data_IF_752100734662
#
_entry.id   IF_752100734662
#
_cell.length_a   1.000
_cell.length_b   1.000
_cell.length_c   1.000
_cell.angle_alpha   90.00
_cell.angle_beta   90.00
_cell.angle_gamma   90.00
#
_symmetry.space_group_name_H-M   'P 1'
#
loop_
_entity.id
_entity.type
_entity.pdbx_description
1 polymer ?
#
# COMPACT_ATOMS: atom_id res chain seq x y z
N UNK A 1 -14.35 -27.25 -1.76
CA UNK A 1 -15.18 -26.24 -2.54
C UNK A 1 -14.23 -25.21 -3.03
N UNK A 2 -13.54 -25.32 -4.42
CA UNK A 2 -12.17 -24.42 -4.71
C UNK A 2 -13.37 -22.97 -4.47
N UNK A 3 -12.59 -22.06 -3.62
CA UNK A 3 -13.03 -20.38 -4.22
C UNK A 3 -12.80 -19.66 -5.13
N UNK A 4 -13.75 -19.31 -5.38
CA UNK A 4 -14.32 -18.50 -6.66
C UNK A 4 -13.10 -16.99 -6.76
N UNK A 5 -11.66 -17.80 -7.96
CA UNK A 5 -10.61 -16.30 -8.01
C UNK A 5 -10.98 -15.54 -8.61
N UNK A 6 -12.11 -15.02 -9.31
CA UNK A 6 -12.90 -13.96 -9.72
C UNK A 6 -13.59 -13.22 -8.95
N UNK A 7 -14.20 -13.63 -7.82
CA UNK A 7 -14.57 -13.27 -6.52
C UNK A 7 -13.62 -11.85 -6.02
N UNK A 8 -13.50 -10.92 -6.25
CA UNK A 8 -12.93 -9.69 -5.14
C UNK A 8 -13.83 -9.03 -4.48
N UNK A 9 -14.91 -9.21 -4.58
CA UNK A 9 -15.94 -8.45 -3.63
C UNK A 9 -15.43 -7.80 -2.30
N UNK A 10 -14.89 -9.10 -1.69
CA UNK A 10 -14.36 -8.37 -0.03
C UNK A 10 -13.10 -7.94 0.43
N UNK A 11 -12.75 -7.92 -1.18
CA UNK A 11 -11.51 -7.01 -1.29
C UNK A 11 -11.28 -5.37 -1.93
N UNK A 12 -12.21 -5.12 -3.36
CA UNK A 12 -11.82 -3.98 -3.74
C UNK A 12 -12.65 -3.22 -2.76
N UNK A 13 -13.00 -1.67 -2.98
CA UNK A 13 -13.74 -0.94 -1.90
C UNK A 13 -12.80 -0.89 -0.27
N UNK A 14 -11.87 -2.08 -0.18
CA UNK A 14 -11.37 -1.42 1.39
C UNK A 14 -9.76 -1.03 1.37
N UNK A 15 -9.73 -0.38 2.21
CA UNK A 15 -8.76 0.36 2.92
C UNK A 15 -8.15 -0.55 4.15
N UNK A 16 -6.61 -0.35 4.04
CA UNK A 16 -6.11 -1.22 4.43
C UNK A 16 -5.26 -0.33 5.61
N UNK A 17 -4.59 -0.52 7.11
CA UNK A 17 -3.23 -0.01 7.74
C UNK A 17 -2.78 -0.99 7.54
N UNK A 18 -1.43 -1.05 7.78
CA UNK A 18 -0.62 -2.12 8.53
C UNK A 18 0.78 -1.69 9.06
N UNK A 19 1.49 -2.04 9.97
CA UNK A 19 3.02 -2.22 10.11
C UNK A 19 3.35 -3.70 9.97
N UNK A 20 4.97 -2.88 9.46
CA UNK A 20 5.59 -4.34 9.00
C UNK A 20 6.27 -4.48 10.61
N UNK A 21 6.90 -5.19 10.21
CA UNK A 21 7.97 -5.50 11.77
C UNK A 21 9.12 -4.75 11.81
N UNK A 22 9.29 -4.55 10.88
CA UNK A 22 10.63 -3.13 11.13
C UNK A 22 10.20 -1.59 11.72
N UNK A 23 8.45 -1.71 12.23
CA UNK A 23 8.41 -0.53 12.39
C UNK A 23 7.28 0.52 11.23
N UNK A 24 7.23 0.15 10.41
CA UNK A 24 6.60 1.34 9.42
C UNK A 24 5.56 0.83 8.56
N UNK A 25 4.73 2.03 8.81
CA UNK A 25 3.28 2.17 8.49
C UNK A 25 2.95 2.24 7.32
N UNK A 26 2.21 1.92 6.71
CA UNK A 26 1.77 1.90 5.38
C UNK A 26 0.17 1.41 5.28
N UNK A 27 -0.38 2.39 4.46
CA UNK A 27 -1.56 2.01 3.99
C UNK A 27 -2.36 1.86 2.61
N UNK A 28 -3.05 1.41 2.42
CA UNK A 28 -3.76 0.61 0.93
C UNK A 28 -5.22 0.55 0.97
N UNK A 29 -5.36 1.78 -0.46
CA UNK A 29 -6.91 1.22 -0.38
C UNK A 29 -7.07 0.67 -2.05
N UNK A 30 -7.95 -0.28 -2.06
CA UNK A 30 -7.98 -1.15 -3.03
C UNK A 30 -9.74 -0.18 -4.34
N UNK A 31 -8.77 0.50 -5.05
CA UNK A 31 -9.82 1.56 -4.97
C UNK A 31 -10.69 0.98 -6.37
N UNK A 32 -10.64 -0.05 -7.52
CA UNK A 32 -11.12 -0.79 -8.43
C UNK A 32 -10.17 -2.15 -8.35
N UNK A 33 -10.38 -3.18 -9.13
CA UNK A 33 -9.97 -4.03 -10.03
C UNK A 33 -9.07 -3.93 -11.02
N UNK A 34 -8.59 -2.82 -10.64
CA UNK A 34 -7.26 -2.47 -11.89
C UNK A 34 -6.34 -1.41 -11.15
N UNK A 35 -6.70 -0.40 -9.82
CA UNK A 35 -6.17 0.43 -9.62
C UNK A 35 -6.34 0.92 -7.82
N UNK A 36 -5.02 0.70 -7.35
CA UNK A 36 -4.78 1.44 -6.00
C UNK A 36 -4.77 2.98 -5.69
N UNK A 37 -5.19 2.70 -4.39
CA UNK A 37 -4.25 4.34 -4.18
C UNK A 37 -3.39 3.62 -2.93
N UNK A 38 -2.29 4.13 -1.80
CA UNK A 38 -2.01 4.37 -0.94
C UNK A 38 -1.31 5.49 -0.75
N UNK A 39 -0.71 5.34 0.39
CA UNK A 39 0.59 6.73 1.36
C UNK A 39 0.86 5.78 2.11
N UNK A 40 1.79 6.37 2.38
CA UNK A 40 3.35 5.72 3.69
C UNK A 40 3.53 6.52 4.45
N UNK A 41 2.99 5.99 6.09
CA UNK A 41 3.15 6.99 7.19
C UNK A 41 4.90 6.76 7.65
N UNK A 42 5.00 6.16 7.51
CA UNK A 42 6.69 5.81 8.31
C UNK A 42 7.54 5.01 7.29
N UNK A 43 9.05 5.21 7.37
CA UNK A 43 9.60 4.12 6.53
C UNK A 43 10.56 5.40 5.81
N UNK A 44 11.60 4.62 4.54
CA UNK A 44 12.39 5.18 3.93
C UNK A 44 11.85 5.95 2.96
N UNK A 45 10.60 5.81 2.78
CA UNK A 45 10.13 6.68 1.84
C UNK A 45 8.21 7.39 2.12
N UNK A 46 8.78 7.77 3.86
CA UNK A 46 7.63 8.24 4.84
C UNK A 46 7.15 9.74 3.82
N UNK A 47 5.89 10.23 3.70
CA UNK A 47 5.01 11.10 2.83
C UNK A 47 4.91 11.14 1.53
N UNK A 48 5.46 9.80 1.10
CA UNK A 48 4.69 9.06 -0.65
C UNK A 48 3.06 9.19 -0.22
N UNK A 49 2.46 9.66 -1.14
CA UNK A 49 1.08 8.82 -1.56
C UNK A 49 1.39 9.08 -2.96
N UNK A 50 -0.08 8.07 -3.50
CA UNK A 50 -0.29 7.79 -4.99
C UNK A 50 -1.44 7.60 -5.05
N UNK A 51 -2.22 8.22 -5.68
CA UNK A 51 -3.89 7.94 -6.89
C UNK A 51 -3.51 7.26 -7.81
N UNK A 52 -4.92 6.20 -8.42
CA UNK A 52 -4.34 5.74 -9.32
C UNK A 52 -3.88 4.79 -9.94
N UNK A 53 -2.24 4.07 -9.06
CA UNK A 53 -1.56 3.16 -9.19
C UNK A 53 -2.23 1.73 -9.91
N UNK A 54 -1.77 1.92 -11.34
CA UNK A 54 -2.62 0.54 -12.03
C UNK A 54 -1.98 -0.57 -11.31
N UNK A 55 -2.43 -1.66 -11.13
CA UNK A 55 -1.82 -2.94 -10.05
C UNK A 55 -2.34 -4.05 -10.78
N UNK A 56 -2.15 -5.62 -10.57
CA UNK A 56 -2.58 -6.70 -11.25
C UNK A 56 -2.59 -7.30 -9.54
N UNK A 57 -4.11 -7.66 -9.16
CA UNK A 57 -4.80 -7.96 -8.41
C UNK A 57 -5.45 -9.80 -8.33
N UNK A 58 -4.79 -10.44 -7.38
CA UNK A 58 -5.16 -11.76 -7.26
C UNK A 58 -5.68 -12.45 -6.53
N UNK A 59 -7.08 -12.87 -6.46
CA UNK A 59 -7.63 -14.13 -5.50
C UNK A 59 -6.62 -15.70 -5.20
N UNK A 60 -5.42 -15.86 -4.48
CA UNK A 60 -5.10 -17.08 -4.89
C UNK A 60 -5.24 -18.11 -3.58
N UNK A 61 -6.15 -17.45 -2.44
CA UNK A 61 -6.92 -18.60 -1.79
C UNK A 61 -8.32 -17.98 -0.88
N UNK A 62 -8.92 -18.66 0.07
CA UNK A 62 -10.02 -17.86 0.90
C UNK A 62 -8.93 -17.00 1.86
N UNK A 63 -9.55 -15.56 1.52
CA UNK A 63 -9.45 -14.61 2.10
C UNK A 63 -8.14 -14.17 2.10
N UNK A 64 -7.30 -14.80 0.88
CA UNK A 64 -5.81 -14.58 0.44
C UNK A 64 -5.67 -13.87 -0.39
N UNK A 65 -5.32 -12.74 -0.89
CA UNK A 65 -4.97 -11.97 -1.92
C UNK A 65 -3.42 -11.38 -2.22
N UNK A 66 -3.50 -11.28 -3.38
CA UNK A 66 -1.80 -10.75 -3.91
C UNK A 66 -2.25 -9.37 -4.90
N UNK A 67 -1.64 -8.36 -4.41
CA UNK A 67 -1.75 -7.06 -5.18
C UNK A 67 0.01 -6.85 -5.44
N UNK A 68 0.31 -6.75 -6.86
CA UNK A 68 1.77 -6.21 -7.91
C UNK A 68 1.81 -5.35 -8.54
N UNK A 69 2.67 -4.20 -8.63
CA UNK A 69 2.97 -3.39 -9.40
C UNK A 69 4.34 -3.05 -9.82
N UNK A 70 4.22 -2.11 -10.55
CA UNK A 70 5.94 -1.31 -11.37
C UNK A 70 5.41 0.42 -10.90
N UNK A 71 6.35 1.08 -10.40
CA UNK A 71 5.84 2.29 -10.27
C UNK A 71 6.92 2.80 -11.50
N UNK A 72 6.38 4.18 -11.57
CA UNK A 72 7.04 5.38 -12.24
C UNK A 72 8.44 5.37 -11.86
N UNK A 73 8.49 5.40 -10.89
CA UNK A 73 9.75 5.39 -10.00
C UNK A 73 10.81 4.02 -10.43
N UNK A 74 10.27 2.86 -10.80
CA UNK A 74 10.99 1.62 -11.36
C UNK A 74 10.96 0.84 -9.97
N UNK A 75 10.32 1.04 -9.28
CA UNK A 75 10.13 0.64 -7.56
C UNK A 75 9.32 -0.91 -8.27
N UNK A 76 9.25 -1.87 -7.79
CA UNK A 76 8.40 -3.22 -8.12
C UNK A 76 8.10 -3.33 -6.61
N UNK A 77 6.64 -3.65 -6.39
CA UNK A 77 6.01 -4.44 -5.38
C UNK A 77 5.28 -5.43 -5.66
N UNK A 78 5.18 -6.10 -4.32
CA UNK A 78 4.18 -7.24 -4.45
C UNK A 78 4.34 -7.50 -2.86
N UNK A 79 2.63 -7.47 -2.85
CA UNK A 79 1.73 -7.46 -1.71
C UNK A 79 1.08 -9.04 -1.71
N UNK A 80 1.23 -10.01 0.02
CA UNK A 80 0.21 -10.84 -0.08
C UNK A 80 -0.85 -9.81 1.06
N UNK A 81 -2.10 -10.52 1.49
CA UNK A 81 -2.74 -10.07 2.47
C UNK A 81 -3.70 -11.72 2.77
N UNK A 82 -3.37 -12.06 4.10
CA UNK A 82 -4.10 -13.47 4.89
C UNK A 82 -4.95 -12.10 5.37
N UNK A 83 -6.36 -12.02 5.11
CA UNK A 83 -7.53 -11.79 5.84
C UNK A 83 -7.91 -12.27 6.78
N UNK A 84 -7.43 -13.79 6.94
CA UNK A 84 -8.10 -14.88 7.71
C UNK A 84 -7.38 -13.89 9.17
N UNK A 85 -5.97 -14.45 9.18
CA UNK A 85 -4.99 -14.26 9.91
C UNK A 85 -4.23 -12.66 10.49
N UNK A 86 -4.96 -11.82 9.31
CA UNK A 86 -4.54 -10.85 9.52
C UNK A 86 -2.97 -10.35 9.31
N UNK A 87 -2.56 -10.93 8.67
CA UNK A 87 -1.29 -10.42 8.31
C UNK A 87 -1.09 -10.39 6.63
N UNK A 88 0.22 -9.38 6.29
CA UNK A 88 0.46 -8.89 5.03
C UNK A 88 1.99 -9.48 4.99
N UNK A 89 2.46 -9.73 3.50
CA UNK A 89 3.78 -10.02 3.57
C UNK A 89 3.99 -8.97 2.22
N UNK A 90 4.98 -8.37 2.31
CA UNK A 90 5.39 -6.98 1.23
C UNK A 90 6.93 -7.59 0.92
N UNK A 91 6.80 -7.38 -0.51
CA UNK A 91 8.54 -7.90 -1.10
C UNK A 91 8.34 -6.18 -1.59
N UNK A 92 9.41 -5.69 -1.67
CA UNK A 92 9.01 -4.03 -2.16
C UNK A 92 11.00 -3.91 -3.10
N UNK A 93 10.98 -3.75 -4.34
CA UNK A 93 12.57 -3.67 -4.72
C UNK A 93 12.84 -2.24 -5.02
N UNK A 94 13.16 -1.43 -4.45
CA UNK A 94 14.04 -0.32 -4.82
C UNK A 94 14.79 -0.40 -5.74
N UNK A 95 15.06 0.88 -6.68
CA UNK A 95 16.14 0.72 -7.44
C UNK A 95 17.32 1.68 -6.40
N UNK A 96 18.31 2.05 -6.53
CA UNK A 96 19.63 2.41 -5.30
C UNK A 96 19.23 3.70 -5.84
N UNK A 97 18.79 4.54 -7.13
CA UNK A 97 18.88 6.22 -7.09
C UNK A 97 17.60 6.60 -5.85
N UNK A 98 16.95 5.78 -5.28
CA UNK A 98 15.79 5.75 -4.68
C UNK A 98 16.61 5.71 -3.29
N UNK A 99 16.97 4.56 -3.15
CA UNK A 99 17.95 4.56 -1.60
C UNK A 99 19.03 5.46 -1.42
N UNK A 100 19.62 5.96 -2.50
CA UNK A 100 20.39 6.93 -2.25
C UNK A 100 19.80 8.38 -2.31
N UNK A 101 18.47 8.62 -2.37
CA UNK A 101 17.80 9.65 -2.44
C UNK A 101 16.63 9.95 -2.11
N UNK A 102 15.82 8.97 -0.70
CA UNK A 102 14.57 8.70 -0.36
C UNK A 102 13.62 10.23 -0.77
N UNK A 103 14.16 10.89 -0.22
CA UNK A 103 13.07 12.18 0.14
C UNK A 103 12.11 13.10 -1.93
N UNK A 104 13.47 12.38 -2.55
CA UNK A 104 12.75 12.59 -3.73
C UNK A 104 11.87 12.14 -4.51
N UNK A 105 11.05 11.19 -3.55
CA UNK A 105 9.94 10.64 -4.43
C UNK A 105 8.78 10.41 -2.84
N UNK A 106 9.05 11.15 -1.50
CA UNK A 106 8.34 11.66 -0.56
C UNK A 106 7.14 12.56 -0.92
N UNK A 107 6.83 12.52 -1.68
CA UNK A 107 5.62 13.57 -2.46
C UNK A 107 4.35 12.80 -2.77
N UNK A 108 3.52 13.88 -3.72
CA UNK A 108 2.39 13.53 -4.28
C UNK A 108 2.92 12.93 -5.70
N UNK A 109 2.59 11.65 -6.12
CA UNK A 109 3.57 10.99 -7.17
C UNK A 109 2.86 11.56 -8.89
N UNK A 110 1.43 11.88 -8.63
CA UNK A 110 0.51 12.35 -9.80
C UNK A 110 1.05 13.66 -10.19
N UNK A 111 1.61 14.47 -9.17
CA UNK A 111 2.19 15.88 -9.69
C UNK A 111 3.53 15.98 -9.94
N UNK A 112 4.52 14.56 -10.26
CA UNK A 112 5.98 14.50 -10.39
C UNK A 112 5.98 13.18 -11.08
N UNK A 113 5.18 12.47 -11.94
CA UNK A 113 5.45 11.47 -13.22
C UNK A 113 6.28 11.82 -13.81
N UNK A 114 6.85 12.94 -14.59
CA UNK A 114 7.86 13.16 -15.66
C UNK A 114 9.02 13.09 -14.61
N UNK A 115 9.26 14.25 -13.52
CA UNK A 115 10.79 13.76 -12.88
C UNK A 115 10.76 12.73 -12.02
N UNK A 116 9.86 11.76 -11.34
CA UNK A 116 9.93 10.31 -11.19
C UNK A 116 10.65 8.93 -12.49
N UNK A 117 10.12 9.30 -13.37
CA UNK A 117 10.40 8.86 -14.73
C UNK A 117 12.39 9.37 -15.25
N UNK A 118 12.06 10.37 -15.01
CA UNK A 118 13.40 10.76 -15.60
C UNK A 118 14.29 10.63 -14.26
N UNK A 119 14.64 10.53 -13.24
CA UNK A 119 15.11 10.06 -12.18
C UNK A 119 15.42 8.47 -12.47
N UNK A 120 14.68 7.84 -12.70
CA UNK A 120 14.74 6.50 -12.81
C UNK A 120 15.58 6.30 -13.85
N UNK A 121 15.50 6.84 -15.36
CA UNK A 121 16.18 6.33 -16.28
C UNK A 121 17.54 7.18 -15.82
N UNK A 122 17.63 8.14 -15.26
CA UNK A 122 18.78 8.83 -14.80
C UNK A 122 19.63 7.26 -13.97
N UNK A 123 18.97 6.90 -13.04
CA UNK A 123 19.76 5.52 -12.43
C UNK A 123 20.33 6.24 -11.08
N UNK A 124 20.99 5.27 -10.40
CA UNK A 124 21.21 3.97 -10.93
C UNK A 124 20.37 3.26 -10.40
N UNK A 125 19.99 2.06 -11.20
CA UNK A 125 18.91 1.01 -10.82
C UNK A 125 19.48 -0.10 -9.85
N UNK A 126 20.97 -0.18 -10.35
CA UNK A 126 21.66 -1.61 -9.36
C UNK A 126 22.81 -0.92 -8.23
N UNK A 127 22.58 -1.70 -7.50
CA UNK A 127 22.16 -2.78 -6.83
C UNK A 127 20.92 -2.55 -5.92
N UNK A 128 19.92 -3.38 -6.56
CA UNK A 128 18.67 -3.08 -6.06
C UNK A 128 18.43 -3.54 -4.48
N UNK A 129 17.92 -2.57 -3.65
CA UNK A 129 17.65 -2.62 -2.18
C UNK A 129 16.35 -3.51 -2.01
N UNK A 130 15.97 -4.73 -1.67
CA UNK A 130 14.79 -5.73 -1.33
C UNK A 130 14.23 -5.86 0.34
N UNK A 131 13.41 -5.00 0.50
CA UNK A 131 12.62 -5.22 1.48
C UNK A 131 12.13 -6.45 1.31
N UNK A 132 12.10 -7.15 1.87
CA UNK A 132 11.02 -8.59 2.40
C UNK A 132 10.73 -8.33 3.77
N UNK A 133 9.33 -8.04 4.33
CA UNK A 133 8.79 -8.35 5.60
C UNK A 133 7.70 -8.47 5.71
N UNK A 134 7.48 -8.75 7.12
CA UNK A 134 5.80 -9.19 7.47
C UNK A 134 5.06 -8.18 7.64
N UNK A 135 4.18 -7.87 7.98
CA UNK A 135 3.39 -6.63 8.46
C UNK A 135 2.34 -7.36 9.43
N UNK A 136 1.49 -6.52 10.00
CA UNK A 136 0.13 -6.94 10.73
C UNK A 136 -0.89 -5.95 10.35
N UNK A 137 -1.79 -6.17 9.99
CA UNK A 137 -3.33 -5.38 9.72
C UNK A 137 -3.57 -4.86 11.06
N UNK A 138 -3.74 -3.68 11.43
CA UNK A 138 -4.19 -2.47 12.52
C UNK A 138 -5.21 -2.15 12.27
N UNK A 139 -5.64 -1.82 10.60
CA UNK A 139 -7.21 -0.89 10.39
C UNK A 139 -7.37 -1.54 9.03
N UNK A 140 -9.11 -1.72 9.13
CA UNK A 140 -9.46 -2.27 8.08
C UNK A 140 -11.07 -1.86 7.98
N UNK A 141 -10.96 -1.17 7.05
CA UNK A 141 -12.59 -0.65 6.56
C UNK A 141 -13.17 -0.65 4.93
N UNK A 142 -14.58 -0.48 5.30
CA UNK A 142 -15.16 -0.54 3.75
C UNK A 142 -15.23 0.61 3.86
N UNK A 143 -14.85 1.20 2.42
CA UNK A 143 -15.00 2.51 1.76
C UNK A 143 -15.78 2.31 0.76
N UNK A 144 -16.44 1.35 0.06
CA UNK A 144 -16.17 1.04 -1.43
C UNK A 144 -15.63 1.72 -2.56
N UNK A 145 -16.06 0.97 -3.84
CA UNK A 145 -15.08 1.00 -5.03
C UNK A 145 -15.21 2.74 -5.41
N UNK A 146 -14.09 2.87 -5.72
CA UNK A 146 -13.76 4.51 -6.88
C UNK A 146 -14.19 5.69 -5.82
N UNK A 147 -13.89 5.46 -4.14
CA UNK A 147 -13.81 6.78 -3.55
C UNK A 147 -12.98 7.23 -3.43
N UNK A 148 -12.66 8.57 -4.26
CA UNK A 148 -11.36 10.01 -4.20
C UNK A 148 -10.75 9.80 -2.85
N UNK A 149 -11.97 10.17 -1.50
CA UNK A 149 -11.48 10.54 -0.57
C UNK A 149 -10.94 9.60 0.23
N UNK A 150 -10.86 8.46 -0.09
CA UNK A 150 -10.02 7.70 0.77
C UNK A 150 -8.54 8.10 0.70
N UNK A 151 -7.95 8.46 -0.23
CA UNK A 151 -6.39 8.83 -0.24
C UNK A 151 -6.74 9.79 -0.77
N UNK A 152 -6.68 11.10 -0.37
CA UNK A 152 -7.05 12.47 -0.82
C UNK A 152 -5.83 13.47 0.12
N UNK A 153 -4.63 13.20 0.63
CA UNK A 153 -3.82 14.32 1.39
C UNK A 153 -2.63 13.45 1.64
N UNK A 154 -1.44 13.68 1.90
CA UNK A 154 -0.10 13.60 2.66
C UNK A 154 -0.15 13.08 3.70
N UNK A 155 0.63 11.82 4.63
CA UNK A 155 0.26 11.71 6.33
C UNK A 155 0.29 12.43 7.06
N UNK A 156 0.88 13.49 6.83
CA UNK A 156 1.57 14.50 7.46
C UNK A 156 -0.14 15.81 7.95
N UNK A 157 -1.07 15.47 6.55
CA UNK A 157 -2.35 16.10 7.26
C UNK A 157 -3.19 15.23 8.11
N UNK A 158 -2.78 14.11 8.52
CA UNK A 158 -4.11 13.71 8.91
C UNK A 158 -4.15 14.01 10.26
N UNK A 159 -5.50 13.68 10.97
CA UNK A 159 -5.38 13.88 12.98
C UNK A 159 -4.65 12.96 13.24
N UNK A 160 -4.26 13.55 14.47
CA UNK A 160 -3.26 12.59 15.22
C UNK A 160 -3.57 11.51 15.43
N UNK A 161 -4.87 10.91 15.62
CA UNK A 161 -5.29 9.75 16.06
C UNK A 161 -6.03 8.66 15.17
N UNK A 162 -5.54 9.53 13.56
CA UNK A 162 -5.70 8.73 12.61
C UNK A 162 -4.93 7.01 12.58
N UNK A 163 -5.80 5.98 12.10
CA UNK A 163 -7.60 5.71 11.68
C UNK A 163 -8.07 5.90 12.79
N UNK A 164 -8.09 5.57 14.18
CA UNK A 164 -9.16 5.39 15.39
C UNK A 164 -9.86 6.69 15.48
N UNK A 165 -9.75 7.64 14.96
CA UNK A 165 -10.51 8.91 14.73
C UNK A 165 -11.84 9.21 13.68
N UNK A 166 -11.08 8.00 12.88
CA UNK A 166 -12.54 7.38 11.89
C UNK A 166 -13.94 7.14 12.20
N UNK A 167 -15.07 7.82 11.73
CA UNK A 167 -16.18 7.51 11.90
C UNK A 167 -17.09 6.03 11.47
N UNK A 168 -16.02 5.36 10.50
CA UNK A 168 -15.88 4.26 9.89
C UNK A 168 -15.80 2.89 10.74
N UNK A 169 -16.45 2.01 11.02
CA UNK A 169 -16.12 0.88 11.89
C UNK A 169 -14.79 0.37 11.66
N UNK A 170 -14.23 0.06 12.10
CA UNK A 170 -12.71 -1.11 12.07
C UNK A 170 -13.72 -2.36 12.07
N UNK A 171 -12.78 -3.45 10.95
CA UNK A 171 -13.43 -4.52 10.38
C UNK A 171 -12.55 -5.34 10.91
N UNK A 172 -11.84 -5.18 11.48
CA UNK A 172 -10.80 -6.21 12.22
C UNK A 172 -11.49 -6.61 13.79
N UNK A 173 -11.40 -7.63 14.13
CA UNK A 173 -11.61 -7.82 15.66
C UNK A 173 -10.98 -7.03 16.58
N UNK A 174 -11.59 -6.86 17.71
CA UNK A 174 -10.66 -6.06 18.73
C UNK A 174 -9.57 -6.66 19.23
N UNK A 175 -9.84 -8.03 19.34
CA UNK A 175 -8.21 -8.81 19.39
C UNK A 175 -6.81 -8.97 18.71
N UNK A 176 -7.54 -8.12 17.06
CA UNK A 176 -5.69 -8.15 16.31
C UNK A 176 -5.61 -6.48 16.35
N UNK A 177 -6.18 -5.12 17.43
CA UNK A 177 -5.93 -4.31 17.10
C UNK A 177 -5.15 -3.66 18.41
N UNK A 178 -4.84 -4.62 19.00
CA UNK A 178 -4.08 -4.27 21.01
C UNK A 178 -2.85 -4.85 20.89
N UNK A 179 -1.91 -5.40 19.39
CA UNK A 179 -0.48 -5.41 19.33
C UNK A 179 0.30 -4.61 18.38
#
# INVERSE_FOLDING_TARGET
MRFDREDLSQFVGKSFIYNYDKGWRYELYVKNRITIDYRVHSGIVAGRWVKDQTVCLARVGENLYRVSWTEPTGTDVSLTLNLHDFVVHGAIYFPRWIVNNPEKIACYQNEHLEEMEALRDAGPIYPTEIIDSFATLIYMRDCGPDNEQVISCPPSELPENYPFCLPDKNLLPESAATE
#
